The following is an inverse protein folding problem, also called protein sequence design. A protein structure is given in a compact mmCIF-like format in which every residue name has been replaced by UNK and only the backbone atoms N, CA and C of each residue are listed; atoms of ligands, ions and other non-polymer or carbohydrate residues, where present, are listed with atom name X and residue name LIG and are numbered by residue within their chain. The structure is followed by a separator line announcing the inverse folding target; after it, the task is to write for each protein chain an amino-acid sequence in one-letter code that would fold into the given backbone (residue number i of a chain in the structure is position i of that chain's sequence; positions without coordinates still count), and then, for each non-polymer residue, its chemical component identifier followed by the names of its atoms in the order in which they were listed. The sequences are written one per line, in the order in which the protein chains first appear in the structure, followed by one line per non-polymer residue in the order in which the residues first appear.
data_IF_628798496920
#
_entry.id   IF_628798496920
#
_cell.length_a   1.000
_cell.length_b   1.000
_cell.length_c   1.000
_cell.angle_alpha   90.00
_cell.angle_beta   90.00
_cell.angle_gamma   90.00
#
_symmetry.space_group_name_H-M   'P 1'
#
loop_
_entity.id
_entity.type
_entity.pdbx_description
1 polymer ?
#
# COMPACT_ATOMS: atom_id res chain seq x y z
N UNK A 1 23.59 -14.48 14.57
CA UNK A 1 22.69 -13.70 13.17
C UNK A 1 21.42 -12.64 13.69
N UNK A 2 21.20 -11.44 13.61
CA UNK A 2 20.52 -10.55 14.05
C UNK A 2 18.78 -10.92 13.81
N UNK A 3 18.41 -10.99 15.45
CA UNK A 3 17.18 -11.77 15.72
C UNK A 3 17.06 -13.12 15.42
N UNK A 4 18.27 -14.17 15.68
CA UNK A 4 18.13 -15.55 15.96
C UNK A 4 18.74 -15.78 16.91
N UNK A 5 18.37 -17.32 17.63
CA UNK A 5 18.60 -17.51 18.61
C UNK A 5 18.92 -19.28 18.68
N UNK A 6 19.75 -19.94 19.21
CA UNK A 6 20.23 -21.19 19.02
C UNK A 6 19.25 -21.96 19.83
N UNK A 7 19.62 -23.06 19.30
CA UNK A 7 18.16 -23.84 20.05
C UNK A 7 19.11 -24.73 20.52
N UNK A 8 18.70 -26.06 21.53
CA UNK A 8 19.39 -27.52 21.37
C UNK A 8 18.55 -28.15 21.26
N UNK A 9 19.31 -29.71 20.89
CA UNK A 9 18.79 -30.46 20.42
C UNK A 9 17.14 -31.10 21.53
N UNK A 10 16.18 -31.32 20.75
CA UNK A 10 15.18 -31.83 20.95
C UNK A 10 14.39 -32.93 20.22
N UNK A 11 14.59 -33.79 20.17
CA UNK A 11 13.93 -35.10 19.28
C UNK A 11 12.42 -34.78 19.31
N UNK A 12 12.21 -34.78 20.56
CA UNK A 12 10.37 -35.01 20.33
C UNK A 12 9.44 -33.82 20.12
N UNK A 13 10.41 -32.53 20.17
CA UNK A 13 9.88 -31.01 19.36
C UNK A 13 10.53 -31.36 17.85
N UNK A 14 10.79 -32.27 17.56
CA UNK A 14 11.22 -32.03 15.91
C UNK A 14 12.58 -31.51 15.53
N UNK A 15 13.75 -31.55 16.59
CA UNK A 15 14.73 -30.82 16.43
C UNK A 15 15.77 -31.51 17.01
N UNK A 16 16.23 -33.00 15.81
CA UNK A 16 16.93 -34.20 16.91
C UNK A 16 18.38 -33.56 16.95
N UNK A 17 19.09 -32.46 16.30
CA UNK A 17 20.17 -31.67 16.14
C UNK A 17 20.63 -30.45 16.50
N UNK A 18 19.49 -30.10 17.16
CA UNK A 18 19.27 -28.45 17.30
C UNK A 18 18.99 -27.91 16.02
N UNK A 19 19.27 -26.55 16.26
CA UNK A 19 18.70 -25.37 15.05
C UNK A 19 19.02 -24.18 15.52
N UNK A 20 18.28 -23.26 14.89
CA UNK A 20 18.19 -22.19 15.00
C UNK A 20 16.71 -21.21 14.83
N UNK A 21 16.14 -20.66 15.87
CA UNK A 21 14.75 -19.82 15.63
C UNK A 21 14.83 -18.16 15.93
N UNK A 22 13.88 -18.14 15.42
CA UNK A 22 13.72 -16.39 15.89
C UNK A 22 13.58 -16.04 17.35
N UNK A 23 14.47 -15.26 17.55
CA UNK A 23 14.00 -14.43 19.09
C UNK A 23 13.11 -13.50 19.35
N UNK A 24 11.68 -14.31 19.35
CA UNK A 24 10.43 -13.03 19.45
C UNK A 24 10.93 -12.32 20.06
N UNK A 25 11.24 -11.73 21.66
CA UNK A 25 11.56 -11.49 22.31
C UNK A 25 12.29 -10.36 22.48
N UNK A 26 13.40 -10.91 21.68
CA UNK A 26 14.58 -9.96 21.33
C UNK A 26 14.27 -8.54 19.98
N UNK A 27 12.98 -9.33 18.70
CA UNK A 27 12.91 -9.04 18.08
C UNK A 27 11.86 -7.92 18.37
N UNK A 28 11.00 -8.06 19.21
CA UNK A 28 9.96 -7.24 19.86
C UNK A 28 10.54 -6.41 20.86
N UNK A 29 11.45 -5.92 21.73
CA UNK A 29 12.29 -5.37 22.04
C UNK A 29 13.11 -4.49 21.38
N UNK A 30 14.09 -5.08 19.94
CA UNK A 30 14.52 -3.72 18.99
C UNK A 30 13.67 -3.81 18.36
N UNK A 31 12.58 -4.12 18.34
CA UNK A 31 11.88 -3.42 16.80
C UNK A 31 10.09 -2.79 17.83
N UNK A 32 10.52 -2.48 19.01
CA UNK A 32 9.07 -1.45 19.55
C UNK A 32 8.45 -0.68 19.30
N UNK A 33 9.00 0.40 18.69
CA UNK A 33 8.82 1.45 17.70
C UNK A 33 8.06 1.32 16.26
N UNK A 34 8.68 0.44 15.77
CA UNK A 34 7.84 0.37 14.59
C UNK A 34 6.41 -0.55 14.56
N UNK A 35 6.85 -1.83 16.30
CA UNK A 35 5.53 -2.55 16.30
C UNK A 35 4.35 -1.50 16.64
N UNK A 36 4.48 -0.66 17.35
CA UNK A 36 4.02 0.94 18.05
C UNK A 36 3.22 1.25 16.93
N UNK A 37 3.64 1.67 16.10
CA UNK A 37 3.62 3.01 14.88
C UNK A 37 2.82 1.83 13.73
N UNK A 38 3.13 0.60 13.31
CA UNK A 38 2.59 -0.21 12.28
C UNK A 38 1.06 -0.75 13.15
N UNK A 39 1.05 -0.88 14.27
CA UNK A 39 -0.21 -1.26 14.96
C UNK A 39 -1.08 -0.27 14.96
N UNK A 40 -0.58 0.68 15.50
CA UNK A 40 -1.67 1.76 15.19
C UNK A 40 -2.33 2.12 14.15
N UNK A 41 -1.56 1.98 12.97
CA UNK A 41 -1.56 2.36 11.41
C UNK A 41 -2.59 2.14 11.37
N UNK A 42 -2.62 0.33 11.05
CA UNK A 42 -3.66 -0.45 10.61
C UNK A 42 -4.66 -0.84 11.68
N UNK A 43 -4.54 -0.67 12.69
CA UNK A 43 -6.01 -0.39 13.80
C UNK A 43 -7.04 0.75 13.49
N UNK A 44 -5.99 1.56 13.07
CA UNK A 44 -7.00 3.14 12.58
C UNK A 44 -7.29 2.99 11.57
N UNK A 45 -7.06 2.44 10.43
CA UNK A 45 -7.50 2.24 8.80
C UNK A 45 -8.42 1.00 9.26
N UNK A 46 -8.22 0.26 10.09
CA UNK A 46 -9.47 -0.99 10.19
C UNK A 46 -11.04 -0.60 10.54
N UNK A 47 -10.86 0.89 11.42
CA UNK A 47 -11.78 1.37 12.37
C UNK A 47 -12.53 1.99 10.95
N UNK A 48 -12.08 2.35 9.79
CA UNK A 48 -13.04 3.34 8.67
C UNK A 48 -13.43 2.98 7.46
N UNK A 49 -14.42 3.81 7.62
CA UNK A 49 -15.26 3.51 6.32
C UNK A 49 -14.38 3.85 5.26
N UNK A 50 -14.68 3.14 4.35
CA UNK A 50 -13.74 2.61 3.09
C UNK A 50 -14.16 4.14 2.23
N UNK A 51 -13.39 4.99 1.63
CA UNK A 51 -13.51 6.05 1.10
C UNK A 51 -13.26 5.68 -0.69
N UNK A 52 -14.19 5.48 -1.42
CA UNK A 52 -13.73 4.32 -2.95
C UNK A 52 -13.76 5.81 -3.77
N UNK A 53 -13.82 6.71 -3.27
CA UNK A 53 -13.82 8.24 -5.00
C UNK A 53 -12.27 9.22 -5.50
N UNK A 54 -11.19 7.97 -5.18
CA UNK A 54 -10.24 7.87 -5.38
C UNK A 54 -9.66 8.39 -6.89
N UNK A 55 -10.03 6.88 -7.35
CA UNK A 55 -10.08 6.22 -8.70
C UNK A 55 -8.99 6.67 -9.55
N UNK A 56 -7.39 5.96 -8.84
CA UNK A 56 -6.14 6.22 -9.57
C UNK A 56 -5.55 7.30 -9.48
N UNK A 57 -6.89 8.70 -9.50
CA UNK A 57 -6.04 9.89 -10.00
C UNK A 57 -4.70 10.44 -9.06
N UNK A 58 -4.13 9.97 -8.26
CA UNK A 58 -2.91 10.07 -7.93
C UNK A 58 -2.10 9.84 -8.73
N UNK A 59 -1.55 8.42 -9.83
CA UNK A 59 -1.09 8.73 -10.84
C UNK A 59 -1.37 9.87 -12.16
N UNK A 60 -2.23 10.13 -12.25
CA UNK A 60 -2.43 11.48 -13.08
C UNK A 60 -2.28 13.16 -12.16
N UNK A 61 -2.15 13.02 -10.96
CA UNK A 61 -1.59 13.91 -10.23
C UNK A 61 -0.19 14.25 -10.83
N UNK A 62 0.58 13.30 -10.49
CA UNK A 62 1.76 12.89 -10.61
C UNK A 62 2.29 13.55 -12.18
N UNK A 63 1.88 13.28 -13.16
CA UNK A 63 1.40 13.44 -14.61
C UNK A 63 1.36 15.00 -15.42
N UNK A 64 0.21 15.91 -14.09
CA UNK A 64 -0.06 16.96 -14.47
C UNK A 64 1.05 18.01 -15.10
N UNK A 65 0.86 18.30 -16.11
CA UNK A 65 1.46 19.78 -16.37
C UNK A 65 3.18 19.17 -16.74
N UNK A 66 2.77 17.59 -17.17
CA UNK A 66 4.20 16.84 -17.76
C UNK A 66 4.63 17.74 -18.99
N UNK A 67 4.19 18.51 -19.17
CA UNK A 67 5.28 19.97 -20.79
C UNK A 67 6.55 20.62 -19.79
N UNK A 68 5.95 20.69 -18.33
CA UNK A 68 6.23 21.60 -17.53
C UNK A 68 7.34 20.96 -16.63
N UNK A 69 7.01 20.00 -15.92
CA UNK A 69 7.20 18.85 -14.85
C UNK A 69 8.40 17.60 -15.30
N UNK A 70 7.91 17.20 -16.31
CA UNK A 70 8.60 16.11 -17.31
C UNK A 70 7.87 15.11 -16.75
N UNK A 71 7.81 13.64 -17.23
CA UNK A 71 7.16 12.43 -16.56
C UNK A 71 8.51 11.51 -15.57
N UNK A 72 7.92 10.97 -14.94
CA UNK A 72 8.50 10.08 -13.94
C UNK A 72 8.94 8.80 -14.39
N UNK A 73 7.66 8.32 -15.47
CA UNK A 73 8.11 6.83 -16.34
C UNK A 73 7.97 7.58 -18.14
N UNK A 74 9.16 8.54 -18.88
CA UNK A 74 9.40 9.29 -19.53
C UNK A 74 9.42 8.29 -20.66
N UNK A 75 9.75 7.09 -20.37
CA UNK A 75 9.75 6.12 -22.17
C UNK A 75 7.91 5.27 -21.87
N UNK A 76 7.29 5.86 -21.23
CA UNK A 76 6.04 5.20 -21.32
C UNK A 76 5.15 6.42 -21.87
N UNK A 77 4.26 6.18 -22.97
CA UNK A 77 3.13 7.72 -23.51
C UNK A 77 2.33 7.67 -22.37
N UNK A 78 1.98 8.90 -22.33
CA UNK A 78 0.66 9.69 -21.98
C UNK A 78 -0.86 9.05 -22.33
N UNK A 79 -1.50 8.19 -22.47
CA UNK A 79 -2.43 7.80 -23.26
C UNK A 79 -3.76 9.14 -24.20
N UNK A 80 -3.89 9.99 -23.03
CA UNK A 80 -4.29 11.37 -23.92
C UNK A 80 -3.52 12.44 -23.97
N UNK A 81 -2.27 12.25 -24.33
CA UNK A 81 -0.81 13.63 -24.00
C UNK A 81 -1.20 14.14 -22.69
N UNK A 82 -0.26 15.14 -22.60
CA UNK A 82 -0.21 15.90 -21.75
C UNK A 82 -1.31 16.93 -21.27
N UNK A 83 -2.43 17.69 -22.66
CA UNK A 83 -3.05 18.46 -22.42
C UNK A 83 -4.25 17.27 -22.33
N UNK A 84 -4.92 16.20 -22.18
CA UNK A 84 -5.56 15.58 -22.35
C UNK A 84 -5.81 15.24 -20.84
N UNK A 85 -4.11 14.95 -20.08
CA UNK A 85 -4.15 14.63 -18.96
C UNK A 85 -4.37 15.62 -17.98
N UNK A 86 -4.09 16.66 -18.18
CA UNK A 86 -4.73 18.03 -17.29
C UNK A 86 -5.95 17.89 -17.54
N UNK A 87 -6.52 17.97 -18.34
CA UNK A 87 -8.17 18.22 -18.87
C UNK A 87 -8.96 16.89 -17.93
N UNK A 88 -8.32 15.79 -17.31
CA UNK A 88 -8.54 15.00 -16.28
C UNK A 88 -8.26 15.64 -15.11
N UNK A 89 -7.08 15.94 -14.90
CA UNK A 89 -6.96 16.45 -12.89
C UNK A 89 -7.50 17.76 -12.82
N UNK A 90 -8.08 18.45 -13.56
CA UNK A 90 -8.94 19.49 -13.40
C UNK A 90 -10.44 19.13 -13.52
N UNK A 91 -10.60 18.85 -14.13
CA UNK A 91 -12.29 18.14 -14.00
C UNK A 91 -12.60 17.61 -13.09
N UNK A 92 -11.81 16.60 -12.19
CA UNK A 92 -11.44 15.75 -10.97
C UNK A 92 -11.83 16.56 -9.85
N UNK A 93 -12.14 16.21 -8.79
CA UNK A 93 -12.19 16.56 -7.51
C UNK A 93 -10.98 15.37 -6.53
N UNK A 94 -9.55 15.45 -6.89
CA UNK A 94 -8.86 15.04 -6.13
C UNK A 94 -8.88 14.71 -4.38
N UNK A 95 -9.15 13.60 -4.06
CA UNK A 95 -8.96 13.68 -2.44
C UNK A 95 -8.11 11.86 -2.38
N UNK A 96 -7.01 12.38 -2.15
CA UNK A 96 -6.05 11.10 -1.86
C UNK A 96 -5.78 11.78 -0.55
N UNK A 97 -5.47 10.03 0.34
CA UNK A 97 -5.42 10.70 1.51
C UNK A 97 -3.60 9.76 2.08
N UNK A 98 -2.99 9.20 1.17
CA UNK A 98 -1.93 8.58 1.39
C UNK A 98 -0.80 9.21 1.38
N UNK A 99 -0.35 9.93 2.49
CA UNK A 99 1.27 10.86 2.08
C UNK A 99 2.04 10.09 1.07
N UNK A 100 2.96 8.75 1.30
CA UNK A 100 3.91 8.27 -0.32
C UNK A 100 2.90 8.20 -1.29
N UNK A 101 1.61 8.77 -2.12
CA UNK A 101 1.64 9.08 -2.97
C UNK A 101 1.57 10.55 -2.98
N UNK A 102 0.80 11.17 -2.40
CA UNK A 102 0.45 12.31 -2.65
C UNK A 102 1.87 13.81 -2.51
N UNK A 103 2.59 13.24 -1.55
CA UNK A 103 4.37 13.84 -1.94
C UNK A 103 5.05 14.00 -3.64
N UNK A 104 4.42 13.18 -3.86
CA UNK A 104 5.02 12.55 -5.48
C UNK A 104 4.35 13.96 -6.67
N UNK A 105 2.88 14.28 -6.18
CA UNK A 105 1.71 15.02 -7.05
C UNK A 105 3.12 15.94 -7.78
N UNK A 106 2.61 16.98 -8.54
CA UNK A 106 3.11 17.95 -9.52
C UNK A 106 3.04 19.26 -8.34
N UNK A 107 3.53 19.97 -8.54
CA UNK A 107 3.33 21.36 -7.40
C UNK A 107 2.11 21.72 -7.41
N UNK A 108 1.52 21.81 -8.61
CA UNK A 108 0.22 22.57 -8.64
C UNK A 108 -0.77 21.68 -8.46
N UNK A 109 -0.80 20.33 -8.77
CA UNK A 109 -1.41 19.14 -8.37
C UNK A 109 -1.76 19.07 -6.97
N UNK A 110 -0.83 19.44 -6.17
CA UNK A 110 -0.85 19.39 -4.59
C UNK A 110 -2.03 20.57 -3.60
N UNK A 111 -2.52 21.24 -4.73
CA UNK A 111 -3.42 22.57 -3.99
C UNK A 111 -4.46 22.01 -4.41
N UNK A 112 -4.60 21.00 -5.52
CA UNK A 112 -6.01 20.67 -5.94
C UNK A 112 -6.54 19.26 -4.95
N UNK A 113 -5.85 19.10 -4.31
CA UNK A 113 -6.04 17.56 -3.32
C UNK A 113 -6.55 17.97 -2.15
N UNK A 114 -7.88 17.60 -2.10
CA UNK A 114 -8.63 18.27 -0.69
C UNK A 114 -7.97 17.86 0.56
N UNK A 115 -7.44 17.02 0.72
CA UNK A 115 -6.50 16.93 2.01
C UNK A 115 -4.99 16.96 1.97
N UNK A 116 -4.73 16.99 2.76
CA UNK A 116 -3.22 17.46 2.93
C UNK A 116 -2.62 16.73 3.29
N UNK A 117 -2.41 15.35 3.33
CA UNK A 117 -1.46 14.11 4.13
C UNK A 117 0.19 14.95 4.32
N UNK A 118 0.10 14.47 5.41
CA UNK A 118 1.74 14.42 5.75
C UNK A 118 2.13 13.30 6.20
N UNK A 119 3.72 13.21 6.99
CA UNK A 119 4.40 11.94 7.24
C UNK A 119 3.51 11.68 9.11
N UNK A 120 3.17 12.71 9.47
CA UNK A 120 2.50 12.58 10.65
C UNK A 120 1.37 12.52 10.75
N UNK A 121 0.53 12.93 9.68
CA UNK A 121 -0.84 12.19 9.55
C UNK A 121 -1.30 11.10 8.98
N UNK A 122 -0.44 10.30 8.46
CA UNK A 122 -0.86 8.84 7.98
C UNK A 122 -1.63 8.34 8.55
N UNK A 123 -1.45 8.22 10.27
CA UNK A 123 -2.27 7.64 11.11
C UNK A 123 -4.11 8.14 10.90
N UNK A 124 -4.56 9.28 10.88
CA UNK A 124 -5.04 9.96 10.44
C UNK A 124 -5.92 9.78 9.46
N UNK A 125 -5.46 9.82 8.60
CA UNK A 125 -5.94 10.23 6.98
C UNK A 125 -5.51 8.80 5.91
N UNK A 126 -5.31 7.82 6.70
CA UNK A 126 -5.36 6.52 5.56
C UNK A 126 -6.68 5.84 5.99
N UNK A 127 -7.07 5.04 5.05
CA UNK A 127 -8.28 4.73 5.38
C UNK A 127 -8.51 3.62 4.25
N UNK A 128 -9.43 2.02 4.45
CA UNK A 128 -9.21 1.32 3.86
C UNK A 128 -9.43 0.82 2.14
N UNK A 129 -10.16 1.62 1.81
CA UNK A 129 -10.54 2.02 0.44
C UNK A 129 -9.05 2.68 -0.34
N UNK A 130 -8.31 3.04 0.18
CA UNK A 130 -6.81 3.86 -0.56
C UNK A 130 -6.56 2.41 -1.23
N UNK A 131 -5.96 2.07 -2.30
CA UNK A 131 -4.96 1.03 -2.89
C UNK A 131 -3.42 1.37 -2.62
N UNK A 132 -3.18 2.66 -2.46
CA UNK A 132 -1.76 2.48 -1.72
C UNK A 132 -1.66 1.99 -0.62
N UNK A 133 -2.55 2.54 0.54
CA UNK A 133 -2.75 1.94 2.08
C UNK A 133 -2.89 0.00 1.98
N UNK A 134 -3.82 -0.32 0.75
CA UNK A 134 -3.81 -1.31 0.60
C UNK A 134 -2.22 -2.41 0.45
N UNK A 135 -1.88 -1.73 -0.78
CA UNK A 135 -0.16 -2.17 -0.76
C UNK A 135 0.33 -2.27 -0.27
N UNK A 136 0.90 -1.17 1.07
CA UNK A 136 1.87 -1.01 2.24
C UNK A 136 1.53 -2.08 3.15
N UNK A 137 0.49 -2.97 3.02
CA UNK A 137 0.77 -4.30 4.16
C UNK A 137 1.64 -5.54 3.46
N UNK A 138 1.72 -5.22 2.40
CA UNK A 138 3.27 -5.97 1.78
C UNK A 138 4.59 -5.04 2.75
N UNK A 139 4.51 -3.61 2.60
CA UNK A 139 6.11 -2.87 2.98
C UNK A 139 5.71 -2.78 5.01
N UNK A 140 4.72 -3.13 4.96
CA UNK A 140 4.39 -3.57 7.19
C UNK A 140 5.03 -4.73 7.26
N UNK A 141 4.55 -6.04 6.41
CA UNK A 141 4.74 -7.54 6.37
C UNK A 141 6.32 -7.37 6.20
N UNK A 142 6.89 -7.18 5.34
CA UNK A 142 8.32 -6.90 5.27
C UNK A 142 9.32 -6.49 6.35
N UNK A 143 8.73 -5.22 7.01
CA UNK A 143 9.27 -4.56 8.23
C UNK A 143 9.19 -5.70 9.13
N UNK A 144 8.06 -6.48 9.55
CA UNK A 144 8.35 -7.70 10.73
C UNK A 144 8.83 -8.62 10.25
N UNK A 145 9.81 -8.67 9.15
CA UNK A 145 10.95 -10.04 9.09
C UNK A 145 11.65 -9.97 10.31
N UNK A 146 12.65 -10.98 10.83
CA UNK A 146 12.21 -12.44 10.16
C UNK A 146 10.66 -12.91 11.31
N UNK A 147 10.10 -12.07 11.96
CA UNK A 147 9.29 -12.61 13.08
C UNK A 147 7.75 -12.79 12.54
N UNK A 148 7.49 -12.31 11.55
CA UNK A 148 6.51 -12.94 10.63
C UNK A 148 6.35 -14.24 9.78
N UNK A 149 5.24 -15.05 9.15
CA UNK A 149 5.40 -15.99 8.26
C UNK A 149 5.70 -15.96 6.99
N UNK A 150 6.05 -16.70 5.99
CA UNK A 150 6.53 -16.28 5.03
C UNK A 150 5.20 -16.43 4.17
N UNK A 151 4.01 -17.22 4.30
CA UNK A 151 2.68 -17.25 4.11
C UNK A 151 1.95 -15.93 4.28
N UNK A 152 1.86 -15.38 5.23
CA UNK A 152 1.08 -13.79 5.67
C UNK A 152 1.93 -12.97 4.95
N UNK A 153 3.27 -13.01 4.47
CA UNK A 153 3.94 -12.33 3.66
C UNK A 153 3.81 -12.39 2.46
N UNK A 154 3.85 -13.55 1.54
CA UNK A 154 3.49 -13.64 0.27
C UNK A 154 2.06 -13.34 0.07
N UNK A 155 0.67 -13.73 1.03
CA UNK A 155 -0.42 -12.90 0.65
C UNK A 155 -0.83 -11.28 0.38
N UNK A 156 0.30 -10.95 1.14
CA UNK A 156 0.31 -9.09 1.24
C UNK A 156 1.27 -8.84 0.08
N UNK A 157 2.18 -9.76 -0.75
CA UNK A 157 2.69 -9.53 -1.59
C UNK A 157 1.37 -9.51 -2.80
N UNK A 158 1.09 -10.77 -2.91
CA UNK A 158 -0.30 -11.15 -3.71
C UNK A 158 -1.59 -9.96 -4.17
N UNK A 159 -1.75 -9.59 -2.89
CA UNK A 159 -2.46 -8.39 -2.97
C UNK A 159 -1.71 -7.19 -3.60
N UNK A 160 -0.60 -6.69 -2.92
CA UNK A 160 -0.20 -5.54 -3.59
C UNK A 160 0.03 -5.78 -5.24
N UNK A 161 0.83 -7.05 -5.45
CA UNK A 161 0.98 -7.03 -7.11
C UNK A 161 -0.51 -6.74 -7.91
N UNK A 162 -1.62 -7.82 -7.50
CA UNK A 162 -2.91 -7.57 -8.18
C UNK A 162 -3.71 -6.01 -8.10
N UNK A 163 -3.31 -5.08 -6.89
CA UNK A 163 -3.64 -3.77 -7.39
C UNK A 163 -2.88 -3.15 -7.65
N UNK A 164 -1.34 -3.57 -7.73
CA UNK A 164 -1.10 -2.73 -8.72
C UNK A 164 -1.11 -2.83 -9.92
N UNK A 165 -1.84 -3.64 -10.88
CA UNK A 165 -2.22 -3.96 -11.95
C UNK A 165 -3.31 -3.31 -12.12
N UNK A 166 -4.18 -3.02 -11.38
CA UNK A 166 -5.21 -2.32 -11.88
C UNK A 166 -4.80 -0.96 -11.62
N UNK A 167 -3.49 -0.23 -10.43
CA UNK A 167 -4.17 1.06 -10.32
C UNK A 167 -2.73 1.33 -11.85
N UNK A 168 -2.04 1.06 -12.38
CA UNK A 168 -1.34 1.22 -13.51
C UNK A 168 -2.57 1.08 -14.69
N UNK A 169 -3.63 0.42 -14.64
CA UNK A 169 -4.58 -0.01 -15.25
C UNK A 169 -5.18 1.73 -15.41
N UNK A 170 -5.28 1.92 -14.50
CA UNK A 170 -5.99 2.86 -14.27
C UNK A 170 -5.20 4.75 -14.44
N UNK A 171 -4.27 4.43 -14.73
CA UNK A 171 -2.73 5.35 -14.58
C UNK A 171 -3.23 6.46 -16.27
N UNK A 172 -2.37 7.30 -16.13
CA UNK A 172 -2.85 7.96 -17.31
C UNK A 172 -1.94 7.34 -18.70
N UNK A 173 -0.76 6.32 -18.17
CA UNK A 173 0.05 5.94 -18.67
C UNK A 173 -0.60 4.69 -19.95
N UNK A 174 -0.40 4.87 -21.02
CA UNK A 174 -0.68 3.55 -22.56
C UNK A 174 0.73 2.35 -22.17
N UNK A 175 -0.67 1.07 -21.37
CA UNK A 175 0.47 0.24 -21.46
C UNK A 175 -0.24 -0.65 -22.30
N UNK A 176 -0.17 -0.65 -23.26
CA UNK A 176 -1.52 -1.20 -24.18
C UNK A 176 -0.26 -2.55 -24.97
N UNK A 177 0.78 -2.11 -24.84
CA UNK A 177 2.16 -2.34 -25.77
C UNK A 177 2.43 -3.81 -24.35
N UNK A 178 2.34 -3.33 -23.42
CA UNK A 178 2.76 -4.43 -22.47
C UNK A 178 1.46 -5.62 -21.93
N UNK A 179 0.16 -5.71 -22.91
CA UNK A 179 -0.96 -6.13 -22.51
C UNK A 179 -1.98 -5.93 -21.66
N UNK A 180 -1.71 -4.55 -20.98
CA UNK A 180 -2.44 -4.31 -19.96
C UNK A 180 -3.87 -2.96 -20.64
N UNK A 181 -4.92 -3.06 -20.84
CA UNK A 181 -5.89 -2.35 -21.22
C UNK A 181 -6.01 -1.65 -20.25
N UNK A 182 -6.37 -0.18 -20.91
CA UNK A 182 -6.79 0.92 -20.05
C UNK A 182 -8.07 1.01 -19.27
N UNK A 183 -8.15 0.70 -18.16
CA UNK A 183 -9.21 1.64 -17.35
C UNK A 183 -9.36 3.07 -17.54
N UNK A 184 -10.73 3.92 -17.83
CA UNK A 184 -10.68 4.59 -18.09
C UNK A 184 -11.59 5.87 -17.41
N UNK A 185 -10.66 6.02 -16.45
CA UNK A 185 -11.47 6.66 -15.00
C UNK A 185 -12.17 7.94 -15.58
N UNK A 186 -11.87 8.39 -16.83
CA UNK A 186 -12.31 9.81 -16.93
C UNK A 186 -13.70 9.36 -17.79
N UNK A 187 -14.20 8.31 -17.91
CA UNK A 187 -15.53 7.81 -18.15
C UNK A 187 -16.53 7.25 -17.08
N UNK A 188 -17.69 7.10 -16.83
CA UNK A 188 -18.55 6.53 -16.11
C UNK A 188 -18.12 4.83 -16.08
N UNK A 189 -18.19 4.85 -17.29
CA UNK A 189 -18.08 3.19 -17.09
C UNK A 189 -16.63 2.87 -16.59
N UNK A 190 -15.47 3.23 -16.96
CA UNK A 190 -14.35 3.21 -16.12
C UNK A 190 -14.03 3.44 -14.62
N UNK A 191 -14.79 4.34 -14.17
CA UNK A 191 -15.23 4.82 -12.73
C UNK A 191 -15.46 3.33 -11.87
N UNK A 192 -16.86 3.16 -12.73
CA UNK A 192 -17.70 2.14 -11.73
C UNK A 192 -16.71 0.74 -12.23
N UNK A 193 -15.87 0.10 -13.27
CA UNK A 193 -14.79 -0.84 -12.85
C UNK A 193 -13.71 -0.66 -11.90
N UNK A 194 -13.03 0.61 -11.44
CA UNK A 194 -12.59 0.82 -10.66
C UNK A 194 -13.02 0.63 -9.45
N UNK A 195 -14.18 1.17 -8.96
CA UNK A 195 -14.48 0.61 -7.59
C UNK A 195 -14.89 0.11 -7.27
N UNK A 196 -15.08 -1.27 -8.72
CA UNK A 196 -15.44 -2.87 -8.05
C UNK A 196 -14.90 -3.33 -7.68
N UNK A 197 -13.00 -3.01 -8.25
CA UNK A 197 -11.93 -3.54 -8.14
C UNK A 197 -11.68 -3.20 -6.68
N UNK A 198 -11.86 -1.96 -6.76
CA UNK A 198 -11.20 -1.45 -5.19
C UNK A 198 -12.35 -2.15 -4.23
N UNK A 199 -13.47 -2.35 -4.49
CA UNK A 199 -14.33 -2.93 -3.26
C UNK A 199 -13.89 -4.41 -3.30
N UNK A 200 -13.25 -5.07 -3.64
CA UNK A 200 -12.76 -6.61 -3.82
C UNK A 200 -10.94 -6.40 -3.16
N UNK A 201 -10.56 -5.21 -3.35
CA UNK A 201 -9.58 -5.24 -2.50
C UNK A 201 -9.40 -5.00 -0.80
N UNK A 202 -10.78 -3.90 -0.54
CA UNK A 202 -11.13 -3.47 0.48
C UNK A 202 -11.32 -4.65 1.41
N UNK A 203 -12.25 -5.87 1.11
CA UNK A 203 -12.37 -6.50 1.72
C UNK A 203 -11.29 -7.80 1.85
N UNK A 204 -10.58 -7.91 0.75
CA UNK A 204 -8.99 -8.77 0.76
C UNK A 204 -7.83 -7.97 2.01
N UNK A 205 -7.48 -7.09 2.14
CA UNK A 205 -6.91 -6.24 2.94
C UNK A 205 -7.45 -6.49 3.76
N UNK A 206 -8.35 -6.18 4.19
CA UNK A 206 -8.92 -5.88 5.59
C UNK A 206 -8.88 -7.11 6.24
N UNK A 207 -8.41 -8.67 5.84
CA UNK A 207 -8.41 -9.74 6.35
C UNK A 207 -7.12 -10.05 6.71
N UNK A 208 -5.96 -9.36 6.28
CA UNK A 208 -4.69 -9.44 5.92
C UNK A 208 -4.23 -8.14 6.81
N UNK A 209 -4.90 -7.30 7.16
CA UNK A 209 -4.58 -6.30 7.76
C UNK A 209 -4.63 -6.66 9.27
N UNK A 210 -5.97 -7.16 9.67
CA UNK A 210 -6.32 -8.03 11.01
C UNK A 210 -5.38 -9.38 11.26
N UNK A 211 -5.26 -9.95 10.45
CA UNK A 211 -3.59 -10.64 10.46
C UNK A 211 -2.46 -10.21 11.22
N UNK A 212 -2.18 -9.04 10.27
CA UNK A 212 -0.78 -8.50 10.95
C UNK A 212 -1.10 -7.87 11.98
N UNK A 213 -2.40 -7.06 12.59
CA UNK A 213 -2.46 -6.26 13.68
C UNK A 213 -3.04 -7.81 14.89
N UNK A 214 -2.76 -8.99 14.52
CA UNK A 214 -2.44 -9.54 16.04
C UNK A 214 -1.13 -10.64 15.97
N UNK A 215 -0.50 -10.50 14.83
CA UNK A 215 0.70 -11.02 15.03
C UNK A 215 1.74 -9.61 15.23
N UNK A 216 1.53 -8.59 15.57
CA UNK A 216 2.34 -7.58 16.18
C UNK A 216 1.91 -7.43 17.29
N UNK A 217 0.84 -8.09 17.89
CA UNK A 217 0.02 -8.10 19.31
C UNK A 217 0.57 -9.38 20.15
N UNK A 218 1.09 -10.56 19.10
CA UNK A 218 1.49 -11.22 19.71
C UNK A 218 2.92 -11.78 20.09
N UNK A 219 3.94 -10.49 18.80
CA UNK A 219 4.92 -9.76 19.32
C UNK A 219 5.44 -9.01 20.41
N UNK A 220 4.40 -7.77 20.59
CA UNK A 220 4.43 -7.30 21.46
C UNK A 220 4.42 -8.28 22.80
N UNK A 221 3.74 -9.30 23.14
CA UNK A 221 3.36 -9.89 24.32
C UNK A 221 4.60 -10.87 24.84
N UNK A 222 4.96 -11.28 23.72
CA UNK A 222 6.40 -12.12 23.79
C UNK A 222 7.55 -11.52 24.52
N UNK A 223 7.42 -9.57 24.31
CA UNK A 223 8.63 -8.62 24.58
C UNK A 223 8.42 -8.34 26.18
N UNK A 224 7.04 -8.19 26.62
CA UNK A 224 6.58 -7.96 27.71
C UNK A 224 7.56 -8.65 28.58
#
# INVERSE_FOLDING_TARGET
TKFYREVTADAAAGLPHGGWTVDVTEFGRRQANILDFVEQLLSATVSRDAKLSCFGLHEWAMAYRSDVHGLRHASVPLRLGAQGTDDVVESHKISCSHFDAFRFYAPEAREMNHLQPTRDTMIEFEQPGCLHANMDLYKWASKLLPAISSSLLADCFELAWDIRVVDMQASPYDLTGWGFEPIRIETPEGKAAYVQAQRGFVERSQVLRGRLVSTIAQLRAAAA
#
